data_IF_283752290398
#
_entry.id   IF_283752290398
#
_cell.length_a   1.000
_cell.length_b   1.000
_cell.length_c   1.000
_cell.angle_alpha   90.00
_cell.angle_beta   90.00
_cell.angle_gamma   90.00
#
_symmetry.space_group_name_H-M   'P 1'
#
loop_
_entity.id
_entity.type
_entity.pdbx_description
1 polymer ?
#
# COMPACT_ATOMS: atom_id res chain seq x y z
N UNK A 1 8.92 -26.62 -9.37
CA UNK A 1 8.17 -26.37 -9.09
C UNK A 1 7.62 -24.87 -8.49
N UNK A 2 6.54 -24.74 -9.58
CA UNK A 2 6.04 -23.58 -9.62
C UNK A 2 5.01 -23.21 -8.91
N UNK A 3 4.96 -22.47 -7.67
CA UNK A 3 4.02 -22.43 -6.80
C UNK A 3 2.81 -21.57 -6.80
N UNK A 4 1.66 -22.00 -7.20
CA UNK A 4 0.67 -21.34 -7.49
C UNK A 4 -0.03 -20.47 -6.63
N UNK A 5 1.12 -19.32 -6.28
CA UNK A 5 0.45 -18.34 -5.39
C UNK A 5 -0.20 -17.59 -5.22
N UNK A 6 -0.69 -17.32 -6.93
CA UNK A 6 -1.25 -15.70 -7.53
C UNK A 6 -2.53 -15.83 -7.04
N UNK A 7 -3.14 -17.17 -7.11
CA UNK A 7 -4.59 -17.71 -6.77
C UNK A 7 -5.38 -17.41 -4.77
N UNK A 8 -4.08 -17.24 -4.10
CA UNK A 8 -3.85 -17.55 -2.82
C UNK A 8 -4.52 -15.58 -2.63
N UNK A 9 -3.53 -14.89 -3.33
CA UNK A 9 -4.26 -13.18 -3.14
C UNK A 9 -5.03 -12.57 -4.05
N UNK A 10 -5.71 -13.26 -4.74
CA UNK A 10 -6.52 -12.82 -5.47
C UNK A 10 -7.81 -12.71 -5.07
N UNK A 11 -8.24 -13.42 -4.00
CA UNK A 11 -9.49 -13.77 -3.49
C UNK A 11 -10.01 -13.01 -2.58
N UNK A 12 -8.98 -11.82 -1.99
CA UNK A 12 -9.26 -11.06 -0.83
C UNK A 12 -9.00 -9.69 -1.08
N UNK A 13 -10.06 -8.73 -1.47
CA UNK A 13 -9.68 -7.28 -1.37
C UNK A 13 -9.27 -6.43 -0.72
N UNK A 14 -7.92 -6.64 -0.48
CA UNK A 14 -6.72 -5.85 0.69
C UNK A 14 -7.28 -4.31 0.34
N UNK A 15 -7.89 -3.82 -0.28
CA UNK A 15 -8.24 -2.40 -0.47
C UNK A 15 -8.86 -1.39 1.05
N UNK A 16 -9.28 -2.49 1.54
CA UNK A 16 -9.93 -2.43 2.39
C UNK A 16 -9.34 -2.34 4.07
N UNK A 17 -8.06 -3.24 3.77
CA UNK A 17 -7.86 -4.04 5.28
C UNK A 17 -6.83 -2.67 5.48
N UNK A 18 -7.39 -1.87 6.04
CA UNK A 18 -6.53 -0.86 6.70
C UNK A 18 -7.10 0.06 7.48
N UNK A 19 -7.14 0.78 8.86
CA UNK A 19 -7.61 1.56 9.36
C UNK A 19 -8.39 3.13 8.23
N UNK A 20 -9.58 2.87 9.26
CA UNK A 20 -10.82 3.66 8.45
C UNK A 20 -10.23 5.17 8.58
N UNK A 21 -9.77 5.54 9.22
CA UNK A 21 -8.88 6.97 9.54
C UNK A 21 -8.08 6.81 7.79
N UNK A 22 -7.31 5.83 7.47
CA UNK A 22 -6.26 5.95 5.61
C UNK A 22 -7.30 6.21 4.92
N UNK A 23 -8.72 5.98 5.01
CA UNK A 23 -9.07 6.09 3.83
C UNK A 23 -10.12 7.70 3.73
N UNK A 24 -10.07 8.06 5.62
CA UNK A 24 -10.39 9.58 5.29
C UNK A 24 -9.29 10.45 4.96
N UNK A 25 -8.22 10.59 5.48
CA UNK A 25 -7.15 11.04 4.99
C UNK A 25 -7.13 10.97 3.61
N UNK A 26 -6.96 10.13 2.73
CA UNK A 26 -7.47 10.26 1.35
C UNK A 26 -8.20 10.76 0.93
N UNK A 27 -9.47 10.76 1.38
CA UNK A 27 -10.60 11.50 0.74
C UNK A 27 -10.09 12.91 0.94
N UNK A 28 -9.66 13.76 2.02
CA UNK A 28 -9.38 14.89 2.53
C UNK A 28 -8.06 15.23 1.52
N UNK A 29 -7.19 14.45 1.17
CA UNK A 29 -5.73 14.95 0.08
C UNK A 29 -6.69 14.96 -1.41
N UNK A 30 -7.62 14.16 -1.48
CA UNK A 30 -8.28 14.12 -3.05
C UNK A 30 -9.65 15.10 -2.96
N UNK A 31 -10.39 15.60 -2.00
CA UNK A 31 -11.09 16.85 -1.82
C UNK A 31 -10.07 18.48 -2.09
N UNK A 32 -9.30 17.82 -1.23
CA UNK A 32 -7.90 19.59 -1.27
C UNK A 32 -7.20 19.45 -2.87
N UNK A 33 -7.35 18.41 -4.21
CA UNK A 33 -6.72 17.88 -4.82
C UNK A 33 -5.41 18.10 -4.57
N UNK A 34 -4.61 17.51 -3.41
CA UNK A 34 -3.62 17.65 -3.17
C UNK A 34 -2.24 16.60 -4.13
N UNK A 35 -1.33 17.07 -4.80
CA UNK A 35 -0.52 16.07 -5.36
C UNK A 35 0.96 16.01 -4.88
N UNK A 36 1.16 16.31 -3.89
CA UNK A 36 2.62 16.29 -3.26
C UNK A 36 2.95 14.97 -3.02
N UNK A 37 4.19 14.48 -3.19
CA UNK A 37 4.90 13.36 -2.79
C UNK A 37 5.04 13.21 -1.43
N UNK A 38 4.95 11.95 -0.98
CA UNK A 38 5.08 11.84 0.41
C UNK A 38 6.24 10.94 0.51
N UNK A 39 7.25 9.99 1.70
CA UNK A 39 7.77 9.16 1.94
C UNK A 39 7.38 9.28 3.05
N UNK A 40 7.10 7.32 3.76
CA UNK A 40 6.72 6.43 4.61
C UNK A 40 7.73 5.69 4.61
N UNK A 41 8.56 5.44 6.43
CA UNK A 41 9.43 4.71 6.92
C UNK A 41 8.53 3.88 7.75
N UNK A 42 8.80 2.34 7.10
CA UNK A 42 8.28 1.67 8.01
C UNK A 42 9.50 0.90 8.95
N UNK A 43 9.18 0.84 10.06
CA UNK A 43 10.18 0.09 11.32
C UNK A 43 9.63 -0.49 12.07
N UNK A 44 10.35 -1.77 12.86
CA UNK A 44 10.10 -1.92 14.13
C UNK A 44 10.01 -1.17 15.36
N UNK A 45 8.67 -1.08 15.76
CA UNK A 45 8.86 0.20 17.22
C UNK A 45 9.25 -0.79 18.60
N UNK A 46 8.96 -2.29 18.71
CA UNK A 46 9.99 -2.53 19.52
C UNK A 46 10.04 -4.18 18.75
N UNK A 47 11.11 -4.96 19.57
CA UNK A 47 11.37 -6.25 18.71
C UNK A 47 10.51 -7.45 19.60
N UNK A 48 9.56 -8.12 18.74
CA UNK A 48 9.11 -9.72 19.55
C UNK A 48 9.88 -10.14 20.17
N UNK A 49 9.25 -10.44 21.53
CA UNK A 49 9.79 -11.72 22.35
C UNK A 49 10.87 -11.16 23.22
N UNK A 50 11.29 -9.96 23.07
CA UNK A 50 12.56 -9.87 23.39
C UNK A 50 13.93 -10.21 23.17
N UNK A 51 13.63 -10.83 21.34
CA UNK A 51 14.89 -10.95 21.21
C UNK A 51 15.79 -10.42 20.51
N UNK A 52 15.91 -9.20 20.87
CA UNK A 52 17.17 -8.27 19.99
C UNK A 52 16.36 -8.03 18.54
N UNK A 53 16.32 -8.83 17.66
CA UNK A 53 16.32 -8.49 16.16
C UNK A 53 15.17 -8.86 15.87
N UNK A 54 14.97 -8.79 14.56
CA UNK A 54 13.98 -9.07 13.77
C UNK A 54 14.29 -9.72 12.41
N UNK A 55 13.97 -10.93 11.72
CA UNK A 55 14.33 -11.11 10.21
C UNK A 55 13.49 -10.68 9.43
N UNK A 56 13.49 -9.57 8.46
CA UNK A 56 12.80 -9.56 7.05
C UNK A 56 12.17 -10.81 6.46
N UNK A 57 10.72 -10.22 6.73
CA UNK A 57 10.28 -11.18 5.81
C UNK A 57 8.74 -11.17 4.87
N UNK A 58 8.04 -11.49 3.98
CA UNK A 58 7.48 -10.59 3.45
C UNK A 58 7.13 -9.86 2.16
N UNK A 59 8.63 -9.21 1.82
CA UNK A 59 8.30 -8.06 1.14
C UNK A 59 8.13 -8.48 -0.43
N UNK A 60 8.04 -9.98 -0.59
CA UNK A 60 7.46 -10.58 -2.13
C UNK A 60 6.03 -10.37 -1.90
N UNK A 61 5.21 -10.65 -1.05
CA UNK A 61 4.22 -10.26 -0.44
C UNK A 61 3.42 -9.06 -1.03
N UNK A 62 4.40 -8.11 0.16
CA UNK A 62 3.87 -6.28 -0.15
C UNK A 62 4.09 -6.12 -1.51
N UNK A 63 5.05 -6.36 -2.46
CA UNK A 63 5.26 -5.83 -3.52
C UNK A 63 3.74 -6.30 -4.82
N UNK A 64 3.15 -7.84 -3.77
CA UNK A 64 2.28 -8.27 -4.84
C UNK A 64 0.69 -7.76 -4.52
N UNK A 65 0.56 -7.60 -3.41
CA UNK A 65 -0.30 -6.78 -2.78
C UNK A 65 -0.84 -5.18 -3.31
N UNK A 66 0.22 -4.67 -3.50
CA UNK A 66 0.72 -2.82 -4.05
C UNK A 66 0.35 -2.98 -5.67
N UNK A 67 0.91 -3.92 -5.70
CA UNK A 67 0.67 -4.19 -7.40
C UNK A 67 -0.74 -4.64 -7.84
N UNK A 68 -1.51 -4.74 -7.31
CA UNK A 68 -2.31 -5.81 -7.60
C UNK A 68 -3.83 -4.97 -6.73
N UNK A 69 -3.48 -3.65 -5.67
CA UNK A 69 -4.47 -3.20 -4.98
C UNK A 69 -5.44 -2.42 -6.32
N UNK A 70 -6.76 -3.05 -5.81
CA UNK A 70 -7.65 -2.72 -6.39
C UNK A 70 -9.32 -2.31 -5.37
N UNK A 71 -9.66 -1.24 -5.60
CA UNK A 71 -11.23 -1.46 -5.12
C UNK A 71 -11.93 -2.35 -5.70
N UNK A 72 -12.69 -3.74 -5.27
CA UNK A 72 -13.77 -4.25 -6.02
C UNK A 72 -15.17 -3.44 -6.12
N UNK A 73 -15.93 -4.07 -6.73
CA UNK A 73 -17.66 -3.34 -7.01
C UNK A 73 -18.03 -3.24 -5.27
N UNK A 74 -17.84 -4.30 -4.73
CA UNK A 74 -18.38 -4.71 -3.37
C UNK A 74 -17.85 -3.48 -2.49
N UNK A 75 -16.70 -3.66 -2.66
CA UNK A 75 -15.72 -2.63 -2.09
C UNK A 75 -16.00 -1.00 -1.92
N UNK A 76 -16.71 -0.70 -3.52
CA UNK A 76 -17.12 0.67 -3.42
C UNK A 76 -18.75 0.33 -2.57
N UNK A 77 -18.87 -0.63 -3.05
CA UNK A 77 -20.36 -0.41 -2.61
C UNK A 77 -20.89 -0.53 -0.85
N UNK A 78 -19.65 -0.87 -0.17
CA UNK A 78 -19.72 -0.74 0.87
C UNK A 78 -19.50 0.01 1.53
N UNK A 79 -18.32 1.25 1.19
CA UNK A 79 -17.55 2.89 1.06
C UNK A 79 -19.31 3.51 1.27
N UNK A 80 -19.66 2.93 0.13
CA UNK A 80 -20.92 3.84 -0.38
C UNK A 80 -22.00 3.67 1.01
N UNK A 81 -22.09 2.93 1.52
CA UNK A 81 -23.19 2.24 2.87
C UNK A 81 -22.68 2.88 4.06
N UNK A 82 -21.30 2.83 4.49
CA UNK A 82 -20.79 3.33 5.59
C UNK A 82 -20.32 4.38 5.56
N UNK A 83 -19.91 5.40 4.52
CA UNK A 83 -19.00 6.78 5.22
C UNK A 83 -20.16 7.57 3.71
N UNK A 84 -19.53 9.11 4.20
CA UNK A 84 -19.88 10.43 4.15
C UNK A 84 -19.35 10.12 2.27
N UNK A 85 -18.53 9.43 1.36
CA UNK A 85 -18.00 9.83 0.28
C UNK A 85 -18.77 10.21 -0.76
N UNK A 86 -18.45 10.90 -1.46
CA UNK A 86 -19.41 11.66 -2.60
C UNK A 86 -18.53 10.60 -3.98
N UNK A 87 -19.81 10.88 -4.93
CA UNK A 87 -19.23 9.67 -5.87
C UNK A 87 -18.44 10.30 -6.67
N UNK A 88 -17.88 11.22 -6.96
CA UNK A 88 -16.51 11.34 -7.51
C UNK A 88 -15.17 11.03 -6.65
N UNK A 89 -15.35 10.97 -5.13
CA UNK A 89 -13.57 9.89 -4.94
C UNK A 89 -14.03 8.44 -5.01
N UNK A 90 -15.39 7.52 -4.90
CA UNK A 90 -15.77 6.31 -4.79
C UNK A 90 -15.56 6.03 -6.08
N UNK A 91 -15.53 6.99 -7.48
CA UNK A 91 -15.07 6.18 -8.88
C UNK A 91 -13.84 6.98 -8.98
N UNK A 92 -13.37 7.81 -8.77
CA UNK A 92 -11.28 7.61 -8.34
C UNK A 92 -11.14 6.42 -7.88
N UNK A 93 -11.65 5.78 -6.48
CA UNK A 93 -11.12 4.53 -6.36
C UNK A 93 -11.38 3.36 -6.78
N UNK A 94 -12.73 3.28 -7.87
CA UNK A 94 -12.49 2.19 -9.12
C UNK A 94 -11.73 2.67 -9.84
N UNK A 95 -11.76 3.42 -10.91
CA UNK A 95 -11.16 3.28 -11.70
C UNK A 95 -9.80 3.70 -12.33
N UNK A 96 -9.10 5.18 -11.44
CA UNK A 96 -7.75 5.73 -11.09
C UNK A 96 -7.16 5.18 -10.24
N UNK A 97 -7.41 4.71 -8.99
CA UNK A 97 -6.55 4.51 -8.11
C UNK A 97 -5.60 3.36 -8.85
N UNK A 98 -4.40 3.70 -8.67
CA UNK A 98 -3.08 2.88 -8.49
C UNK A 98 -2.07 3.52 -7.85
N UNK A 99 -1.09 2.79 -7.47
CA UNK A 99 0.08 2.57 -6.90
C UNK A 99 1.06 3.00 -8.01
N UNK A 100 2.05 4.82 -7.91
CA UNK A 100 2.55 4.85 -8.61
C UNK A 100 4.18 5.40 -7.58
N UNK A 101 4.10 4.92 -6.93
CA UNK A 101 5.19 5.23 -5.95
C UNK A 101 6.54 4.23 -6.05
N UNK A 102 7.29 4.37 -5.25
CA UNK A 102 8.85 3.58 -5.15
C UNK A 102 8.88 3.15 -3.73
N UNK A 103 8.89 1.82 -3.87
CA UNK A 103 9.38 0.98 -2.38
C UNK A 103 10.94 0.82 -2.66
N UNK A 104 11.76 1.01 -1.77
CA UNK A 104 12.99 0.77 -1.44
C UNK A 104 12.87 -0.15 0.22
N UNK A 105 13.32 -1.46 0.05
CA UNK A 105 13.21 -2.13 1.27
C UNK A 105 14.86 -3.19 1.40
N UNK A 106 15.00 -3.82 2.43
CA UNK A 106 16.12 -4.16 2.70
C UNK A 106 15.89 -6.07 2.32
N UNK A 107 16.73 -6.59 1.25
CA UNK A 107 16.24 -8.07 1.01
C UNK A 107 15.55 -8.86 2.08
N UNK A 108 14.62 -9.88 1.54
CA UNK A 108 14.43 -11.14 2.39
C UNK A 108 15.36 -11.85 2.94
N UNK A 109 15.10 -11.80 4.34
CA UNK A 109 16.00 -12.92 5.37
C UNK A 109 17.54 -11.93 6.21
N UNK A 110 16.67 -10.56 5.48
CA UNK A 110 17.52 -9.38 6.34
C UNK A 110 17.60 -9.72 7.93
N UNK A 111 18.73 -9.21 8.78
CA UNK A 111 18.17 -8.65 10.34
C UNK A 111 18.48 -7.38 10.51
N UNK A 112 17.14 -6.95 10.85
CA UNK A 112 16.64 -5.83 11.10
C UNK A 112 16.85 -5.92 13.04
N UNK A 113 17.38 -4.71 13.03
CA UNK A 113 17.66 -4.46 14.64
C UNK A 113 16.48 -2.95 14.29
N UNK A 114 16.30 -2.77 15.59
CA UNK A 114 14.84 -1.85 15.96
C UNK A 114 15.57 -0.88 16.12
N UNK A 115 14.72 -0.06 15.03
CA UNK A 115 14.57 0.69 14.43
C UNK A 115 15.51 1.26 12.90
N UNK A 116 15.37 -0.04 12.56
CA UNK A 116 15.84 -0.15 11.43
C UNK A 116 14.92 -0.13 10.26
N UNK A 117 15.24 0.62 9.42
CA UNK A 117 14.10 0.78 8.01
C UNK A 117 13.74 -0.69 7.57
N UNK A 118 12.92 -0.70 7.26
CA UNK A 118 12.40 -1.55 7.23
C UNK A 118 11.96 -1.48 5.32
N UNK A 119 10.87 -0.23 5.38
CA UNK A 119 10.68 -0.12 3.83
C UNK A 119 10.30 1.51 3.98
N UNK A 120 11.28 2.01 3.16
CA UNK A 120 10.69 3.37 2.41
C UNK A 120 9.43 3.35 1.29
N UNK A 121 8.40 4.29 1.53
CA UNK A 121 7.22 3.79 0.70
C UNK A 121 7.49 5.11 0.34
N UNK A 122 7.65 5.75 -0.74
CA UNK A 122 7.24 6.80 -1.30
C UNK A 122 6.15 6.64 -2.08
N UNK A 123 5.17 7.27 -2.13
CA UNK A 123 3.84 6.87 -2.60
C UNK A 123 3.46 8.33 -2.71
N UNK A 124 3.03 8.65 -3.71
CA UNK A 124 2.33 10.18 -4.48
C UNK A 124 0.85 9.49 -3.80
N UNK A 125 0.45 10.65 -3.41
CA UNK A 125 -0.70 10.74 -2.44
C UNK A 125 -1.58 10.77 -3.18
N UNK A 126 -2.33 10.95 -4.25
CA UNK A 126 -3.33 10.72 -4.99
C UNK A 126 -2.70 11.10 -6.35
N UNK A 127 -2.32 10.36 -7.26
CA UNK A 127 -1.53 10.85 -8.89
C UNK A 127 -2.79 10.74 -9.61
N UNK A 128 -3.80 10.86 -10.13
CA UNK A 128 -4.28 11.14 -11.30
C UNK A 128 -3.23 11.11 -12.34
N UNK A 129 -2.95 9.84 -13.04
CA UNK A 129 -2.92 9.37 -14.46
C UNK A 129 -1.28 10.46 -14.38
N UNK A 130 -0.20 9.89 -14.35
CA UNK A 130 1.01 10.67 -14.83
C UNK A 130 1.14 9.37 -15.71
N UNK A 131 0.71 9.26 -17.40
CA UNK A 131 1.19 8.60 -18.13
C UNK A 131 2.88 8.58 -18.17
N UNK A 132 3.50 7.10 -17.67
CA UNK A 132 4.29 6.80 -18.10
C UNK A 132 5.69 6.48 -17.35
N UNK A 133 5.93 6.15 -16.09
CA UNK A 133 7.16 6.17 -15.61
C UNK A 133 7.13 4.56 -14.97
N UNK A 134 7.91 3.62 -15.59
CA UNK A 134 8.14 2.34 -14.85
C UNK A 134 8.17 2.21 -13.66
N UNK A 135 7.28 1.45 -12.43
CA UNK A 135 7.57 1.29 -11.51
C UNK A 135 9.26 0.78 -11.03
N UNK A 136 10.18 1.16 -10.28
CA UNK A 136 11.08 0.51 -9.91
C UNK A 136 11.21 0.07 -8.35
N UNK A 137 11.25 -1.26 -8.49
CA UNK A 137 11.48 -1.98 -7.36
C UNK A 137 13.02 -1.82 -6.95
N UNK A 138 13.78 -1.48 -6.28
CA UNK A 138 15.18 -1.82 -5.81
C UNK A 138 15.16 -1.93 -4.59
N UNK A 139 15.56 -3.04 -4.34
CA UNK A 139 16.38 -3.65 -3.11
C UNK A 139 17.77 -3.42 -3.12
N UNK A 140 18.19 -3.31 -1.42
CA UNK A 140 19.20 -2.90 -1.17
C UNK A 140 20.17 -3.97 -0.48
#
# INVERSE_FOLDING_TARGET
>A
MKRNNMERLNTCGYALYTDKYEHTMMYGYFKESKKDDVVFDMFFRSVPDGGGYAICAGLESVIEIIQNLKFTDQDIEFLRKTTPYDEDFLNYLKNDYTFNGSIWAVPEGSIXXXXXXXXXXXXXXXDRKSKGKSNCCSAY
#
